data_IF_151690670736
#
_entry.id   IF_151690670736
#
_cell.length_a   1.000
_cell.length_b   1.000
_cell.length_c   1.000
_cell.angle_alpha   90.00
_cell.angle_beta   90.00
_cell.angle_gamma   90.00
#
_symmetry.space_group_name_H-M   'P 1'
#
loop_
_entity.id
_entity.type
_entity.pdbx_description
1 polymer ?
#
# COMPACT_ATOMS: atom_id res chain seq x y z
N UNK A 1 -34.09 26.46 -12.53
CA UNK A 1 -34.36 24.86 -13.37
C UNK A 1 -33.00 24.09 -13.53
N UNK A 2 -32.22 24.25 -14.29
CA UNK A 2 -31.19 23.04 -14.47
C UNK A 2 -30.32 22.95 -13.58
N UNK A 3 -29.63 24.55 -12.80
CA UNK A 3 -29.18 24.65 -11.52
C UNK A 3 -29.85 23.99 -9.96
N UNK A 4 -31.20 23.76 -9.71
CA UNK A 4 -32.08 23.55 -8.94
C UNK A 4 -32.37 21.91 -8.77
N UNK A 5 -32.13 21.30 -10.12
CA UNK A 5 -31.92 20.23 -10.43
C UNK A 5 -30.97 19.49 -10.58
N UNK A 6 -29.74 19.86 -10.45
CA UNK A 6 -28.34 19.71 -10.18
C UNK A 6 -27.63 19.94 -8.94
N UNK A 7 -28.71 20.75 -7.91
CA UNK A 7 -28.69 21.06 -6.72
C UNK A 7 -29.16 19.52 -6.15
N UNK A 8 -30.41 19.43 -6.14
CA UNK A 8 -31.27 18.41 -5.91
C UNK A 8 -30.82 16.59 -6.35
N UNK A 9 -29.84 16.77 -7.00
CA UNK A 9 -29.29 15.49 -7.32
C UNK A 9 -27.88 15.51 -6.73
N UNK A 10 -27.38 16.89 -6.29
CA UNK A 10 -26.02 16.78 -5.60
C UNK A 10 -26.16 16.46 -3.71
N UNK A 11 -27.27 17.22 -3.19
CA UNK A 11 -27.62 17.05 -2.01
C UNK A 11 -28.52 15.95 -1.54
N UNK A 12 -29.29 15.17 -2.58
CA UNK A 12 -29.90 13.42 -2.20
C UNK A 12 -29.14 12.75 -1.74
N UNK A 13 -29.46 12.29 -0.79
CA UNK A 13 -28.83 11.12 0.16
C UNK A 13 -28.36 9.56 -0.45
N UNK A 14 -29.73 9.46 -1.10
CA UNK A 14 -30.14 8.43 -1.76
C UNK A 14 -28.81 8.49 -3.10
N UNK A 15 -29.02 9.43 -3.73
CA UNK A 15 -27.79 9.33 -5.08
C UNK A 15 -26.39 9.53 -4.73
N UNK A 16 -26.23 10.45 -3.32
CA UNK A 16 -25.00 10.62 -2.43
C UNK A 16 -24.43 9.00 -2.23
N UNK A 17 -25.16 8.27 -1.85
CA UNK A 17 -24.51 6.75 -1.29
C UNK A 17 -24.65 6.01 -2.35
N UNK A 18 -25.50 6.13 -3.17
CA UNK A 18 -25.26 4.87 -4.41
C UNK A 18 -24.57 4.80 -5.80
N UNK A 19 -24.55 6.59 -5.91
CA UNK A 19 -23.94 6.36 -7.30
C UNK A 19 -22.51 6.17 -7.50
N UNK A 20 -21.65 5.66 -7.87
CA UNK A 20 -20.16 5.22 -8.33
C UNK A 20 -19.33 6.77 -8.57
N UNK A 21 -18.35 7.50 -7.79
CA UNK A 21 -17.80 8.22 -8.44
C UNK A 21 -16.96 8.15 -9.92
N UNK A 22 -17.35 9.27 -10.60
CA UNK A 22 -16.31 8.91 -11.71
C UNK A 22 -15.19 10.05 -11.39
N UNK A 23 -15.20 10.45 -10.69
CA UNK A 23 -14.00 10.93 -10.30
C UNK A 23 -12.45 10.41 -9.84
N UNK A 24 -11.31 10.44 -10.27
CA UNK A 24 -10.16 10.21 -9.99
C UNK A 24 -10.85 9.79 -8.04
N UNK A 25 -10.10 8.41 -7.85
CA UNK A 25 -9.93 8.42 -6.13
C UNK A 25 -9.27 9.54 -5.58
N UNK A 26 -10.04 9.65 -4.42
CA UNK A 26 -9.16 10.79 -3.32
C UNK A 26 -8.09 10.61 -2.90
N UNK A 27 -7.58 11.12 -2.25
CA UNK A 27 -5.91 10.56 -1.35
C UNK A 27 -4.71 9.97 -2.31
N UNK A 28 -3.86 10.66 -1.81
CA UNK A 28 -2.63 9.58 -2.14
C UNK A 28 -2.81 8.31 -1.46
N UNK A 29 -3.04 7.76 -1.68
CA UNK A 29 -2.66 6.15 -1.22
C UNK A 29 -1.06 6.55 -0.44
N UNK A 30 -1.37 6.06 0.78
CA UNK A 30 0.29 6.12 1.42
C UNK A 30 0.95 4.54 0.86
N UNK A 31 1.12 4.45 0.34
CA UNK A 31 2.50 3.42 0.21
C UNK A 31 2.93 3.36 1.08
N UNK A 32 3.77 2.67 1.65
CA UNK A 32 4.91 2.48 2.32
C UNK A 32 5.76 3.51 1.37
N UNK A 33 6.15 4.25 1.69
CA UNK A 33 7.45 5.10 0.65
C UNK A 33 8.70 5.25 1.98
N UNK A 34 9.48 3.86 1.93
CA UNK A 34 10.46 3.76 2.39
C UNK A 34 11.55 5.17 2.20
N UNK A 35 12.05 5.37 3.34
CA UNK A 35 13.15 6.80 3.08
C UNK A 35 14.42 6.41 2.78
N UNK A 36 14.62 4.67 2.72
CA UNK A 36 16.03 4.32 3.17
C UNK A 36 16.30 2.86 2.58
N UNK A 37 17.45 1.99 2.29
CA UNK A 37 17.28 0.85 1.76
C UNK A 37 17.11 0.08 3.23
N UNK A 38 16.40 -1.11 2.35
CA UNK A 38 16.08 -2.23 4.02
C UNK A 38 15.11 -1.97 4.96
N UNK A 39 14.31 -0.08 5.17
CA UNK A 39 13.47 -0.35 6.07
C UNK A 39 12.15 -0.39 6.14
N UNK A 40 11.83 -1.16 4.91
CA UNK A 40 10.96 -1.91 4.72
C UNK A 40 10.94 -3.48 4.04
N UNK A 41 10.80 -4.29 4.34
CA UNK A 41 11.20 -5.43 3.65
C UNK A 41 10.25 -6.85 4.19
N UNK A 42 9.77 -7.30 2.47
CA UNK A 42 8.47 -8.37 2.17
C UNK A 42 8.99 -9.50 2.56
N UNK A 43 8.74 -10.28 3.59
CA UNK A 43 8.98 -11.75 3.12
C UNK A 43 7.71 -12.97 2.60
N UNK A 44 8.13 -13.74 1.47
CA UNK A 44 7.07 -14.76 0.88
C UNK A 44 8.00 -16.39 0.95
N UNK A 45 6.92 -17.40 0.96
CA UNK A 45 7.18 -18.22 0.68
C UNK A 45 6.57 -18.73 -0.52
N UNK A 46 7.66 -18.73 -1.48
CA UNK A 46 7.01 -19.41 -3.24
C UNK A 46 7.09 -21.08 -2.81
N UNK A 47 6.27 -21.75 -2.88
CA UNK A 47 5.90 -23.09 -2.77
C UNK A 47 4.74 -24.15 -2.68
N UNK A 48 4.62 -24.84 -3.14
CA UNK A 48 5.85 -26.29 -3.02
C UNK A 48 6.13 -26.20 -4.49
N UNK A 49 7.62 -26.30 -4.65
CA UNK A 49 8.07 -26.68 -6.00
C UNK A 49 8.59 -28.16 -6.62
N UNK A 50 8.97 -28.41 -7.16
CA UNK A 50 8.93 -29.63 -7.89
C UNK A 50 10.39 -29.79 -7.14
N UNK A 51 10.67 -30.69 -6.19
CA UNK A 51 11.61 -31.07 -5.53
C UNK A 51 12.86 -31.50 -6.08
N UNK A 52 14.20 -30.81 -5.83
CA UNK A 52 15.69 -30.53 -6.74
C UNK A 52 16.31 -31.50 -6.30
N UNK A 53 17.26 -32.17 -6.71
CA UNK A 53 18.40 -32.85 -6.45
C UNK A 53 19.07 -32.76 -5.03
N UNK A 54 18.83 -31.50 -4.97
CA UNK A 54 19.48 -31.17 -3.16
C UNK A 54 18.35 -31.32 -2.47
N UNK A 55 17.26 -31.59 -2.08
CA UNK A 55 16.14 -31.64 -1.70
C UNK A 55 15.24 -30.38 -1.43
N UNK A 56 15.98 -29.41 -2.08
CA UNK A 56 15.02 -28.28 -1.98
C UNK A 56 13.48 -28.40 -2.43
N UNK A 57 12.72 -27.70 -1.88
CA UNK A 57 11.38 -27.73 -2.43
C UNK A 57 10.18 -26.20 -2.16
N UNK A 58 10.75 -25.35 -1.50
CA UNK A 58 10.46 -23.54 -1.57
C UNK A 58 11.48 -22.94 -1.65
N UNK A 59 10.85 -21.96 -1.99
CA UNK A 59 11.97 -20.94 -1.73
C UNK A 59 11.35 -20.13 -1.20
N UNK A 60 12.36 -19.15 -0.21
CA UNK A 60 12.03 -18.03 1.03
C UNK A 60 12.94 -16.49 -0.27
N UNK A 61 11.83 -15.78 0.08
CA UNK A 61 11.89 -14.12 -0.81
C UNK A 61 12.09 -13.16 -0.10
N UNK A 62 12.72 -12.84 0.25
CA UNK A 62 13.11 -11.38 1.17
C UNK A 62 13.02 -9.99 -0.09
N UNK A 63 12.24 -8.95 -0.24
CA UNK A 63 12.24 -8.00 -1.34
C UNK A 63 11.76 -6.85 0.00
N UNK A 64 13.25 -5.77 -0.67
CA UNK A 64 13.10 -4.38 -0.23
C UNK A 64 12.30 -3.86 -1.10
N UNK A 65 11.76 -2.65 -0.13
CA UNK A 65 10.88 -2.62 -0.81
C UNK A 65 11.31 -1.03 -1.66
N UNK A 66 12.48 -0.38 -1.32
CA UNK A 66 12.52 0.89 -1.77
C UNK A 66 13.38 0.55 -3.18
N UNK A 67 14.48 0.23 -2.99
CA UNK A 67 15.56 -0.51 -3.82
C UNK A 67 14.83 -1.77 -5.01
N UNK A 68 13.80 -2.42 -4.73
CA UNK A 68 13.47 -3.67 -5.29
C UNK A 68 14.65 -4.96 -5.09
N UNK A 69 15.41 -4.44 -4.46
CA UNK A 69 16.51 -5.50 -4.33
C UNK A 69 15.94 -6.92 -3.89
N UNK A 70 16.05 -8.22 -4.30
CA UNK A 70 15.62 -9.52 -4.37
C UNK A 70 17.07 -10.12 -3.58
N UNK A 71 16.37 -10.57 -2.68
CA UNK A 71 17.56 -11.69 -1.82
C UNK A 71 16.01 -12.93 -1.96
N UNK A 72 16.90 -14.32 -2.82
CA UNK A 72 16.35 -15.74 -3.05
C UNK A 72 16.47 -17.04 -2.41
N UNK A 73 16.35 -17.58 -1.62
CA UNK A 73 17.19 -19.02 -0.99
C UNK A 73 16.27 -20.15 -1.44
N UNK A 74 16.89 -20.85 -1.54
CA UNK A 74 15.95 -22.19 -1.88
C UNK A 74 15.93 -23.34 -0.30
N UNK A 75 15.07 -23.71 -0.02
CA UNK A 75 15.17 -24.11 0.95
C UNK A 75 14.27 -25.75 1.18
N UNK A 76 14.36 -26.92 2.11
CA UNK A 76 13.54 -28.24 1.78
C UNK A 76 12.25 -28.16 2.54
N UNK A 77 12.12 -26.54 3.20
CA UNK A 77 10.94 -26.82 4.24
C UNK A 77 10.62 -25.46 4.43
N UNK A 78 9.21 -25.10 4.64
CA UNK A 78 8.51 -23.47 4.71
C UNK A 78 8.24 -23.72 6.38
N UNK A 79 9.08 -23.61 6.97
CA UNK A 79 8.98 -23.63 8.67
C UNK A 79 9.58 -22.63 9.52
N UNK A 80 8.94 -22.02 10.50
CA UNK A 80 9.49 -20.83 11.32
C UNK A 80 10.94 -20.96 11.78
N UNK A 81 11.73 -22.19 11.51
CA UNK A 81 12.72 -22.24 12.13
C UNK A 81 13.65 -21.56 10.75
N UNK A 82 13.52 -22.47 9.86
CA UNK A 82 14.03 -22.08 8.05
C UNK A 82 13.65 -20.26 7.90
N UNK A 83 12.72 -20.22 8.26
CA UNK A 83 12.38 -18.39 7.94
C UNK A 83 13.36 -18.05 8.67
N UNK A 84 13.12 -17.72 10.17
CA UNK A 84 14.25 -17.12 11.49
C UNK A 84 15.38 -17.46 11.14
N UNK A 85 16.36 -18.34 10.71
CA UNK A 85 17.45 -18.63 10.35
C UNK A 85 17.83 -18.18 9.13
N UNK A 86 16.73 -18.30 7.87
CA UNK A 86 17.28 -17.37 6.43
C UNK A 86 17.03 -16.00 6.69
N UNK A 87 16.31 -15.00 7.58
CA UNK A 87 16.18 -14.07 8.53
C UNK A 87 18.03 -13.39 8.81
N UNK A 88 18.48 -14.19 9.79
CA UNK A 88 19.72 -13.55 10.23
C UNK A 88 20.97 -13.69 9.20
N UNK A 89 20.65 -14.90 8.60
CA UNK A 89 21.86 -14.97 7.75
C UNK A 89 22.08 -14.65 6.17
N UNK A 90 20.78 -14.51 5.62
CA UNK A 90 20.34 -13.78 4.38
C UNK A 90 20.17 -12.38 4.60
N UNK A 91 19.48 -11.61 5.17
CA UNK A 91 19.22 -10.44 5.54
C UNK A 91 19.98 -9.65 6.83
N UNK A 92 19.84 -10.19 7.69
CA UNK A 92 20.28 -9.47 9.36
C UNK A 92 21.98 -9.04 9.29
N UNK A 93 22.78 -10.65 8.73
CA UNK A 93 24.32 -10.29 8.52
C UNK A 93 24.74 -9.92 7.09
N UNK A 94 23.63 -9.67 6.71
CA UNK A 94 24.35 -8.92 5.24
C UNK A 94 24.25 -7.12 5.00
N UNK A 95 23.06 -7.04 5.53
CA UNK A 95 22.11 -5.77 5.22
C UNK A 95 22.15 -4.80 6.57
N UNK A 96 22.17 -5.51 7.70
CA UNK A 96 21.37 -5.38 8.95
C UNK A 96 19.93 -5.40 9.39
N UNK A 97 19.37 -5.06 10.12
CA UNK A 97 18.22 -5.35 10.82
C UNK A 97 16.98 -4.41 9.76
N UNK A 98 16.33 -4.54 9.07
CA UNK A 98 15.19 -3.95 8.57
C UNK A 98 14.79 -3.42 9.89
N UNK A 99 13.84 -1.94 9.73
CA UNK A 99 12.88 -1.43 10.35
C UNK A 99 12.18 -2.19 10.55
N UNK A 100 10.95 -2.89 9.35
CA UNK A 100 9.63 -3.02 9.23
C UNK A 100 9.96 -4.56 8.35
N UNK A 101 10.06 -5.69 8.78
CA UNK A 101 9.34 -6.54 8.39
C UNK A 101 8.26 -7.10 8.13
N UNK A 102 7.43 -7.55 6.50
CA UNK A 102 6.75 -7.81 6.41
C UNK A 102 6.22 -9.44 5.83
N UNK A 103 5.15 -9.75 6.62
CA UNK A 103 4.70 -11.22 5.99
C UNK A 103 3.54 -11.19 5.12
N UNK A 104 2.89 -12.17 5.10
CA UNK A 104 1.42 -12.91 5.31
C UNK A 104 1.18 -13.24 6.62
N UNK A 105 0.05 -13.75 6.51
CA UNK A 105 -0.47 -14.80 7.70
C UNK A 105 -0.22 -16.52 8.11
N UNK A 106 0.73 -16.35 6.84
CA UNK A 106 1.15 -17.60 6.88
C UNK A 106 1.30 -18.66 8.19
N UNK A 107 1.90 -19.76 8.56
CA UNK A 107 2.06 -20.36 9.66
C UNK A 107 3.72 -20.38 10.28
N UNK A 108 4.82 -20.26 9.40
CA UNK A 108 5.48 -19.64 9.18
C UNK A 108 6.03 -18.79 9.78
N UNK A 109 5.30 -17.71 9.60
CA UNK A 109 5.40 -16.41 10.34
C UNK A 109 4.85 -15.73 11.35
N UNK A 110 3.73 -16.37 11.74
CA UNK A 110 2.95 -16.30 12.59
C UNK A 110 3.45 -17.18 13.80
N UNK A 111 4.98 -17.60 13.94
CA UNK A 111 5.35 -18.67 15.24
C UNK A 111 6.03 -17.55 16.06
N UNK A 112 5.64 -17.79 17.24
CA UNK A 112 6.73 -17.35 18.44
C UNK A 112 7.62 -17.26 18.29
N UNK A 113 8.32 -18.32 17.73
CA UNK A 113 9.79 -18.33 17.53
C UNK A 113 10.65 -17.50 16.65
N UNK A 114 9.81 -17.06 15.41
CA UNK A 114 10.06 -16.06 14.20
C UNK A 114 9.80 -14.62 14.67
N UNK A 115 8.80 -14.35 15.62
CA UNK A 115 8.25 -12.89 16.23
C UNK A 115 9.76 -12.68 17.06
N UNK A 116 9.86 -13.86 18.09
CA UNK A 116 11.20 -13.42 18.62
C UNK A 116 12.32 -13.10 18.51
N UNK A 117 12.90 -13.65 17.49
CA UNK A 117 14.06 -13.60 16.26
C UNK A 117 14.04 -12.25 15.46
N UNK A 118 12.89 -11.94 15.10
CA UNK A 118 12.63 -10.69 14.72
C UNK A 118 13.18 -9.54 15.62
N UNK A 119 12.08 -9.43 16.38
CA UNK A 119 12.05 -8.36 18.01
C UNK A 119 13.57 -8.73 18.78
N UNK A 120 14.09 -9.31 18.69
CA UNK A 120 15.63 -9.70 19.31
C UNK A 120 16.62 -9.18 18.05
N UNK A 121 16.48 -9.22 16.98
CA UNK A 121 17.45 -8.48 16.27
C UNK A 121 17.21 -6.84 16.17
N UNK A 122 15.79 -6.39 16.56
CA UNK A 122 15.85 -4.70 16.14
C UNK A 122 14.74 -4.72 15.51
N UNK A 123 13.69 -5.73 14.51
CA UNK A 123 12.80 -5.54 13.72
C UNK A 123 11.82 -5.66 13.98
N UNK A 124 10.44 -4.70 13.60
CA UNK A 124 8.99 -4.95 14.01
C UNK A 124 8.60 -5.18 12.68
N UNK A 125 8.06 -6.70 13.27
CA UNK A 125 6.99 -7.76 12.36
C UNK A 125 5.74 -7.19 12.29
N UNK A 126 5.48 -7.23 10.73
CA UNK A 126 4.16 -6.61 10.76
C UNK A 126 3.31 -7.33 9.51
N UNK A 127 2.29 -8.32 10.03
CA UNK A 127 1.14 -9.12 9.06
C UNK A 127 0.72 -8.36 8.14
N UNK A 128 0.44 -8.27 7.18
CA UNK A 128 -0.34 -7.98 6.08
C UNK A 128 -1.80 -8.38 5.91
N UNK A 129 -2.60 -7.39 6.05
CA UNK A 129 -4.14 -7.07 6.30
C UNK A 129 -4.37 -7.62 4.29
N UNK A 130 -5.80 -8.35 4.42
CA UNK A 130 -5.89 -8.93 3.18
C UNK A 130 -6.31 -7.59 1.92
N UNK A 131 -6.32 -6.38 2.82
CA UNK A 131 -6.73 -5.29 1.42
C UNK A 131 -5.74 -4.04 1.71
N UNK A 132 -3.61 -4.72 1.96
CA UNK A 132 -2.72 -3.53 2.32
C UNK A 132 -2.22 -3.64 1.29
N UNK A 133 -2.06 -2.34 0.08
CA UNK A 133 -1.17 -2.10 -0.77
C UNK A 133 0.43 -2.96 -0.95
N UNK A 134 0.81 -2.83 0.20
CA UNK A 134 2.36 -3.81 0.37
C UNK A 134 1.83 -5.37 0.18
N UNK A 135 0.86 -5.91 -0.38
CA UNK A 135 0.90 -7.22 -0.95
C UNK A 135 1.50 -6.74 -2.42
N UNK A 136 0.73 -5.92 -3.24
CA UNK A 136 1.48 -5.63 -4.60
C UNK A 136 2.87 -5.22 -5.03
N UNK A 137 3.65 -5.17 -3.60
CA UNK A 137 4.94 -4.87 -4.36
C UNK A 137 5.52 -6.23 -4.32
N UNK A 138 5.60 -6.77 -3.17
CA UNK A 138 5.76 -8.42 -2.85
C UNK A 138 5.44 -9.56 -3.92
N UNK A 139 4.24 -9.25 -4.19
CA UNK A 139 3.85 -10.18 -5.20
C UNK A 139 4.21 -9.73 -6.85
N UNK A 140 4.06 -8.23 -7.09
CA UNK A 140 4.78 -8.10 -8.76
C UNK A 140 6.16 -8.86 -8.46
N UNK A 141 7.49 -8.50 -7.89
CA UNK A 141 8.23 -9.36 -8.11
C UNK A 141 8.35 -10.93 -7.71
N UNK A 142 7.64 -11.24 -6.51
CA UNK A 142 7.49 -12.65 -6.67
C UNK A 142 7.14 -13.15 -8.09
N UNK A 143 5.86 -12.27 -9.10
CA UNK A 143 5.70 -12.71 -9.99
C UNK A 143 6.80 -12.72 -11.19
N UNK A 144 7.31 -11.54 -10.92
CA UNK A 144 9.03 -11.35 -12.24
C UNK A 144 9.44 -12.81 -11.76
N UNK A 145 10.06 -12.92 -10.24
CA UNK A 145 10.55 -14.25 -9.93
C UNK A 145 10.12 -15.15 -10.45
N UNK A 146 8.87 -15.92 -10.22
CA UNK A 146 8.69 -16.76 -10.91
C UNK A 146 8.32 -17.23 -12.68
N UNK A 147 8.47 -16.17 -13.05
CA UNK A 147 8.33 -16.05 -14.51
C UNK A 147 9.97 -15.88 -14.87
N UNK A 148 10.48 -15.67 -14.37
CA UNK A 148 12.25 -15.89 -14.68
C UNK A 148 12.89 -17.35 -14.51
N UNK A 149 12.31 -17.54 -13.49
CA UNK A 149 12.24 -19.04 -13.00
C UNK A 149 11.48 -19.91 -13.93
N UNK A 150 10.44 -20.29 -14.63
CA UNK A 150 10.30 -20.66 -15.72
C UNK A 150 10.63 -20.56 -16.81
N UNK A 151 11.30 -19.19 -17.04
CA UNK A 151 12.07 -19.05 -18.19
C UNK A 151 13.48 -20.11 -18.29
N UNK A 152 13.95 -19.75 -17.14
CA UNK A 152 15.39 -20.54 -17.20
C UNK A 152 15.44 -22.21 -17.09
N UNK A 153 13.94 -22.79 -16.40
CA UNK A 153 14.18 -24.14 -16.00
C UNK A 153 14.21 -24.88 -17.16
N UNK A 154 13.56 -24.34 -18.14
CA UNK A 154 12.98 -25.14 -19.77
C UNK A 154 11.82 -26.09 -19.23
N UNK A 155 12.28 -27.62 -19.83
CA UNK A 155 12.13 -28.94 -19.91
C UNK A 155 12.61 -29.68 -18.14
N UNK A 156 13.46 -28.99 -17.75
CA UNK A 156 14.08 -29.45 -16.77
C UNK A 156 13.69 -28.47 -15.42
N UNK A 157 12.63 -29.09 -14.56
CA UNK A 157 12.06 -28.39 -13.79
C UNK A 157 12.17 -28.74 -12.09
N UNK A 158 13.07 -29.68 -11.98
CA UNK A 158 13.68 -30.15 -10.66
C UNK A 158 15.32 -29.34 -10.16
N UNK A 159 16.04 -28.85 -11.77
CA UNK A 159 16.99 -27.82 -11.52
C UNK A 159 17.04 -26.69 -11.51
N UNK A 160 16.05 -25.96 -10.65
CA UNK A 160 15.46 -24.86 -10.14
C UNK A 160 16.44 -23.65 -9.27
N UNK A 161 16.79 -25.12 -8.48
CA UNK A 161 17.78 -24.03 -7.03
C UNK A 161 19.25 -23.71 -7.49
N UNK A 162 19.67 -23.87 -8.82
CA UNK A 162 21.02 -24.36 -9.22
C UNK A 162 20.88 -22.93 -9.63
N UNK A 163 19.83 -22.15 -10.61
CA UNK A 163 19.96 -21.15 -11.23
C UNK A 163 19.49 -19.49 -10.41
N UNK A 164 19.31 -19.95 -8.79
CA UNK A 164 18.80 -18.89 -8.32
C UNK A 164 20.34 -17.36 -8.66
N UNK A 165 20.67 -17.69 -7.88
CA UNK A 165 21.97 -16.81 -8.26
C UNK A 165 22.16 -15.97 -9.29
N UNK A 166 22.02 -16.49 -10.61
CA UNK A 166 21.97 -16.30 -11.48
C UNK A 166 20.79 -15.24 -12.34
N UNK A 167 19.71 -15.48 -11.58
CA UNK A 167 17.97 -15.33 -11.56
C UNK A 167 17.90 -13.96 -10.62
N UNK A 168 18.71 -13.90 -9.49
CA UNK A 168 19.25 -12.72 -8.86
C UNK A 168 19.58 -11.56 -9.04
N UNK A 169 21.10 -12.13 -10.02
CA UNK A 169 21.43 -11.63 -10.05
C UNK A 169 21.45 -10.12 -11.73
N UNK A 170 20.25 -10.90 -12.44
CA UNK A 170 19.64 -10.29 -13.29
C UNK A 170 18.50 -9.74 -12.88
N UNK A 171 17.93 -10.27 -12.19
CA UNK A 171 16.68 -9.25 -11.52
C UNK A 171 17.46 -8.15 -10.68
N UNK A 172 18.49 -7.90 -9.97
CA UNK A 172 19.21 -7.00 -9.27
C UNK A 172 19.85 -5.77 -10.72
N UNK A 173 19.93 -6.21 -11.77
CA UNK A 173 21.11 -5.57 -12.55
C UNK A 173 20.04 -4.95 -13.74
N UNK A 174 18.60 -5.77 -13.50
CA UNK A 174 17.72 -4.69 -15.00
C UNK A 174 16.82 -3.46 -14.19
N UNK A 175 17.29 -2.86 -14.71
CA UNK A 175 15.99 -1.59 -14.48
C UNK A 175 14.20 -1.94 -14.50
N UNK A 176 13.53 -1.41 -13.52
CA UNK A 176 12.80 -1.51 -12.99
C UNK A 176 11.84 -0.32 -13.73
N UNK A 177 10.48 -0.85 -14.39
CA UNK A 177 9.29 -0.39 -15.31
C UNK A 177 8.79 0.90 -13.83
N UNK A 178 9.00 0.87 -12.66
CA UNK A 178 8.28 1.74 -11.56
C UNK A 178 9.49 2.57 -11.04
N UNK A 179 10.77 2.49 -11.14
CA UNK A 179 11.76 3.22 -10.30
C UNK A 179 12.69 3.97 -11.90
N UNK A 180 12.92 3.50 -13.05
CA UNK A 180 13.63 3.81 -13.98
C UNK A 180 14.75 3.06 -13.85
N UNK A 181 15.33 2.96 -12.45
CA UNK A 181 16.70 2.29 -12.27
C UNK A 181 16.90 1.12 -12.08
N UNK A 182 17.50 0.16 -12.06
CA UNK A 182 18.40 -0.89 -11.27
C UNK A 182 18.16 -1.06 -10.09
N UNK A 183 17.94 -2.11 -9.25
CA UNK A 183 18.18 -2.47 -7.87
C UNK A 183 19.46 -2.10 -7.48
N UNK A 184 20.55 -2.13 -8.18
CA UNK A 184 21.95 -2.35 -7.51
C UNK A 184 22.08 -0.98 -7.59
N UNK A 185 21.87 -0.05 -8.90
CA UNK A 185 21.71 1.56 -8.46
C UNK A 185 21.37 1.73 -7.34
N UNK A 186 20.06 1.52 -7.35
CA UNK A 186 19.41 2.37 -5.91
C UNK A 186 19.99 1.93 -4.42
N UNK A 187 20.52 0.22 -4.82
CA UNK A 187 20.96 -0.05 -3.40
C UNK A 187 22.26 0.45 -3.22
N UNK A 188 23.26 0.22 -3.89
CA UNK A 188 25.02 0.64 -4.18
C UNK A 188 25.14 1.73 -4.62
N UNK A 189 24.33 2.54 -5.15
CA UNK A 189 24.76 3.79 -5.79
C UNK A 189 25.15 3.42 -7.29
N UNK A 190 25.62 2.13 -7.86
CA UNK A 190 26.05 2.05 -8.92
C UNK A 190 25.53 0.85 -9.65
N UNK A 191 25.90 0.78 -11.20
CA UNK A 191 25.14 -0.64 -11.52
C UNK A 191 26.70 -1.53 -11.38
N UNK A 192 25.91 -3.04 -11.71
CA UNK A 192 26.97 -4.41 -11.25
C UNK A 192 27.24 -4.63 -12.64
N UNK A 193 28.53 -4.49 -13.30
CA UNK A 193 29.06 -4.60 -14.51
C UNK A 193 28.86 -6.20 -15.17
N UNK A 194 28.03 -6.73 -16.31
CA UNK A 194 27.90 -7.62 -16.92
C UNK A 194 29.01 -7.78 -17.47
N UNK A 195 29.18 -9.38 -17.65
CA UNK A 195 30.75 -9.91 -18.88
C UNK A 195 30.28 -9.00 -20.31
N UNK A 196 29.37 -8.21 -20.56
CA UNK A 196 28.92 -8.00 -21.93
C UNK A 196 29.42 -6.45 -21.38
N UNK A 197 29.14 -6.16 -20.58
CA UNK A 197 29.37 -4.62 -19.58
C UNK A 197 30.69 -4.13 -20.49
N UNK A 198 31.41 -5.21 -19.91
CA UNK A 198 32.62 -5.00 -19.92
C UNK A 198 34.04 -5.41 -21.11
N UNK A 199 32.90 -5.74 -21.99
CA UNK A 199 33.12 -6.14 -23.55
C UNK A 199 32.79 -4.65 -24.20
N UNK A 200 31.94 -4.39 -23.84
CA UNK A 200 30.72 -3.00 -24.75
C UNK A 200 31.44 -1.79 -23.98
N UNK A 201 31.58 -1.63 -22.91
CA UNK A 201 31.67 0.25 -22.40
C UNK A 201 33.30 0.28 -22.72
N UNK A 202 33.31 1.55 -22.46
CA UNK A 202 34.88 2.12 -22.67
C UNK A 202 35.10 2.96 -21.24
N UNK A 203 35.87 2.63 -20.36
CA UNK A 203 36.10 3.27 -19.25
C UNK A 203 35.63 4.26 -19.47
N UNK A 204 35.03 4.38 -18.16
CA UNK A 204 33.99 5.53 -17.77
C UNK A 204 35.27 6.13 -16.61
N UNK A 205 35.83 7.37 -16.73
CA UNK A 205 35.97 8.07 -16.08
C UNK A 205 34.66 9.12 -15.44
N UNK A 206 34.79 8.41 -13.44
CA UNK A 206 34.34 8.24 -12.64
C UNK A 206 33.41 9.84 -12.57
N UNK A 207 31.72 9.21 -13.49
CA UNK A 207 30.75 10.88 -12.65
C UNK A 207 30.23 10.30 -11.31
N UNK A 208 30.48 11.85 -10.55
CA UNK A 208 30.19 11.75 -9.53
C UNK A 208 28.45 11.24 -9.01
N UNK A 209 27.62 10.06 -9.19
CA UNK A 209 26.55 9.89 -8.82
C UNK A 209 25.76 9.80 -7.50
N UNK A 210 25.96 10.82 -6.79
CA UNK A 210 24.84 11.27 -5.51
C UNK A 210 23.44 11.78 -6.61
N UNK A 211 23.79 12.65 -7.67
CA UNK A 211 22.68 12.86 -8.30
C UNK A 211 21.66 12.37 -8.39
N UNK A 212 21.75 11.32 -9.01
CA UNK A 212 20.91 10.12 -9.73
C UNK A 212 19.66 9.81 -8.72
N UNK A 213 20.08 9.43 -7.40
CA UNK A 213 19.28 9.07 -6.27
C UNK A 213 17.89 9.72 -6.36
N UNK A 214 18.70 10.96 -6.02
CA UNK A 214 17.85 12.43 -5.69
C UNK A 214 16.53 12.90 -6.68
N UNK A 215 17.22 12.66 -7.45
CA UNK A 215 16.10 12.99 -8.96
C UNK A 215 14.97 11.41 -9.30
N UNK A 216 15.89 10.49 -8.91
CA UNK A 216 14.87 9.33 -8.78
C UNK A 216 13.71 9.17 -7.75
N UNK A 217 13.80 9.44 -6.62
CA UNK A 217 12.83 9.89 -5.30
C UNK A 217 11.51 10.62 -5.91
N UNK A 218 12.07 11.96 -6.63
CA UNK A 218 11.41 13.21 -6.67
C UNK A 218 10.22 12.72 -8.41
N UNK A 219 10.79 11.71 -9.42
CA UNK A 219 10.37 11.25 -10.53
C UNK A 219 9.01 10.15 -10.06
N UNK A 220 9.77 9.51 -8.92
CA UNK A 220 8.89 8.23 -8.59
C UNK A 220 7.17 9.15 -8.00
N UNK A 221 7.51 9.78 -7.38
CA UNK A 221 6.41 11.19 -6.52
C UNK A 221 6.06 11.82 -7.84
N UNK A 222 6.20 12.49 -8.64
CA UNK A 222 5.69 12.81 -9.35
C UNK A 222 4.93 12.20 -10.70
N UNK A 223 5.24 11.07 -10.85
CA UNK A 223 4.56 9.92 -11.88
C UNK A 223 3.28 9.09 -10.94
N UNK A 224 3.58 9.28 -9.51
CA UNK A 224 2.19 8.62 -8.42
C UNK A 224 1.34 9.80 -8.65
N UNK A 225 1.81 10.90 -8.46
CA UNK A 225 0.68 12.22 -8.32
C UNK A 225 0.02 12.86 -9.38
N UNK A 226 0.82 12.62 -10.34
CA UNK A 226 -0.64 13.15 -12.01
C UNK A 226 -1.52 12.07 -12.51
N UNK A 227 -1.63 11.03 -11.66
CA UNK A 227 -3.00 10.01 -11.18
C UNK A 227 -3.95 10.59 -10.45
N UNK A 228 -3.61 11.09 -9.96
CA UNK A 228 -4.38 11.52 -8.34
C UNK A 228 -4.91 13.28 -8.24
N UNK A 229 -5.92 13.59 -7.77
CA UNK A 229 -6.21 14.68 -6.77
C UNK A 229 -5.88 14.89 -5.23
N UNK A 230 -5.49 16.09 -4.99
CA UNK A 230 -5.47 16.67 -3.64
C UNK A 230 -6.75 16.94 -3.16
N UNK A 231 -7.27 16.03 -2.06
CA UNK A 231 -7.95 15.98 -1.05
C UNK A 231 -7.61 16.67 0.04
N UNK A 232 -8.24 17.88 0.37
CA UNK A 232 -8.05 18.35 2.12
C UNK A 232 -9.26 18.32 2.60
N UNK A 233 -9.72 18.12 3.67
CA UNK A 233 -11.00 18.64 4.59
C UNK A 233 -10.51 19.25 5.99
N UNK A 234 -11.27 20.19 6.14
CA UNK A 234 -10.85 20.77 7.48
C UNK A 234 -11.64 20.18 8.71
N UNK A 235 -11.90 20.46 9.82
CA UNK A 235 -12.40 20.39 11.00
C UNK A 235 -13.83 20.69 10.96
N UNK A 236 -14.91 20.03 11.05
CA UNK A 236 -16.17 20.47 11.08
C UNK A 236 -16.77 20.39 9.68
N UNK A 237 -15.94 19.94 8.29
CA UNK A 237 -16.67 19.24 7.07
C UNK A 237 -17.45 18.11 7.07
N UNK A 238 -18.25 17.90 6.14
CA UNK A 238 -19.16 16.84 6.35
C UNK A 238 -18.90 16.00 5.37
N UNK A 239 -18.83 14.28 5.35
CA UNK A 239 -17.88 13.68 4.82
C UNK A 239 -19.26 12.12 4.54
N UNK A 240 -18.46 11.55 3.82
CA UNK A 240 -19.48 10.21 3.51
C UNK A 240 -18.09 9.33 2.75
N UNK A 241 -18.03 8.10 3.88
CA UNK A 241 -17.18 7.44 3.92
C UNK A 241 -17.57 6.09 2.67
N UNK A 242 -16.78 5.72 1.96
CA UNK A 242 -16.93 4.16 1.29
C UNK A 242 -16.36 3.29 2.13
N UNK A 243 -18.27 2.30 1.71
CA UNK A 243 -18.06 0.73 2.30
C UNK A 243 -17.30 -0.10 1.82
N UNK A 244 -16.99 -0.99 2.68
CA UNK A 244 -16.24 -2.11 2.28
C UNK A 244 -17.59 -3.83 2.75
N UNK A 245 -18.24 -3.56 2.76
CA UNK A 245 -19.37 -5.04 2.92
C UNK A 245 -19.11 -6.23 2.61
N UNK A 246 -19.25 -7.52 3.62
CA UNK A 246 -19.05 -8.33 3.23
C UNK A 246 -20.10 -9.06 2.73
N UNK A 247 -20.67 -9.75 1.40
CA UNK A 247 -22.09 -10.75 1.29
C UNK A 247 -22.15 -11.70 2.42
N UNK A 248 -23.33 -11.88 3.12
CA UNK A 248 -23.63 -12.86 3.56
C UNK A 248 -25.22 -13.82 3.48
N UNK A 249 -24.92 -14.94 3.48
CA UNK A 249 -26.08 -15.50 3.11
C UNK A 249 -27.44 -15.62 4.49
N UNK A 250 -26.61 -15.57 5.03
CA UNK A 250 -27.36 -16.23 6.51
C UNK A 250 -28.96 -14.59 6.80
N UNK A 251 -27.84 -13.53 6.20
CA UNK A 251 -29.09 -12.08 6.36
C UNK A 251 -29.32 -11.83 4.80
N UNK A 252 -29.38 -12.91 4.23
CA UNK A 252 -29.64 -12.11 2.84
C UNK A 252 -29.29 -11.03 2.03
N UNK A 253 -28.05 -10.84 2.66
CA UNK A 253 -26.99 -9.65 2.13
C UNK A 253 -25.95 -9.87 1.28
N UNK A 254 -26.40 -8.62 -0.04
CA UNK A 254 -25.53 -8.96 -1.28
C UNK A 254 -24.29 -7.90 -1.23
N UNK A 255 -23.01 -7.77 -0.88
CA UNK A 255 -22.32 -6.63 -1.27
C UNK A 255 -22.15 -6.19 -2.37
N UNK A 256 -22.78 -6.87 -3.40
CA UNK A 256 -23.13 -6.14 -4.87
C UNK A 256 -24.31 -5.15 -5.01
N UNK A 257 -25.31 -5.27 -3.85
CA UNK A 257 -26.67 -4.42 -4.29
C UNK A 257 -26.40 -3.32 -2.77
N UNK A 258 -25.30 -3.19 -1.66
CA UNK A 258 -24.75 -2.56 -0.74
C UNK A 258 -24.83 -0.95 -1.47
N UNK A 259 -25.28 -0.03 -0.66
CA UNK A 259 -24.55 1.47 -0.85
C UNK A 259 -23.51 1.75 -0.66
N UNK A 260 -22.60 2.14 -1.54
CA UNK A 260 -21.25 2.53 -1.70
C UNK A 260 -20.82 3.34 -1.00
N UNK A 261 -21.35 3.98 0.09
CA UNK A 261 -20.32 5.25 1.24
C UNK A 261 -22.03 4.97 1.86
N UNK A 262 -21.59 5.05 3.38
CA UNK A 262 -21.92 5.40 4.43
C UNK A 262 -21.62 7.08 4.87
N UNK A 263 -22.52 7.21 5.74
CA UNK A 263 -22.23 8.97 6.43
C UNK A 263 -23.79 9.69 6.81
N UNK A 264 -24.01 10.53 7.06
CA UNK A 264 -22.92 11.51 6.83
C UNK A 264 -22.07 11.89 8.33
N UNK A 265 -21.08 11.94 8.10
CA UNK A 265 -19.76 12.15 9.23
C UNK A 265 -19.30 13.46 9.09
N UNK A 266 -18.99 14.07 9.98
CA UNK A 266 -17.87 14.94 10.82
C UNK A 266 -16.72 15.24 10.75
N UNK A 267 -15.98 15.99 10.22
CA UNK A 267 -14.42 15.68 10.63
C UNK A 267 -14.55 16.75 11.98
N UNK A 268 -13.64 15.51 12.99
CA UNK A 268 -13.46 16.11 14.42
C UNK A 268 -12.10 16.43 14.77
N UNK A 269 -11.44 15.68 13.76
CA UNK A 269 -9.58 16.18 13.88
C UNK A 269 -8.77 15.75 12.96
N UNK A 270 -8.20 16.67 12.05
CA UNK A 270 -7.00 16.08 11.63
C UNK A 270 -5.65 15.97 12.03
N UNK A 271 -5.30 14.74 11.74
CA UNK A 271 -4.34 13.68 12.56
C UNK A 271 -2.91 13.59 11.32
N UNK A 272 -3.25 13.62 10.27
CA UNK A 272 -2.17 14.33 9.31
C UNK A 272 -2.90 14.69 7.77
N UNK A 273 -1.98 14.99 6.90
CA UNK A 273 -2.52 15.08 5.79
C UNK A 273 -3.72 14.09 5.06
N UNK A 274 -3.56 13.34 5.36
CA UNK A 274 -4.21 11.97 4.88
C UNK A 274 -4.71 11.11 5.79
N UNK A 275 -4.99 11.02 7.25
CA UNK A 275 -5.60 10.78 8.17
C UNK A 275 -6.77 11.68 8.78
N UNK A 276 -7.82 11.34 9.26
CA UNK A 276 -8.82 12.38 10.15
C UNK A 276 -10.06 11.39 11.18
N UNK A 277 -10.01 11.47 11.95
CA UNK A 277 -11.19 11.67 12.81
C UNK A 277 -12.27 12.27 12.74
N UNK A 278 -13.57 10.61 12.69
CA UNK A 278 -14.84 11.42 12.48
C UNK A 278 -16.06 11.39 13.24
N UNK A 279 -16.61 11.51 13.19
CA UNK A 279 -18.29 11.16 14.50
C UNK A 279 -19.23 11.36 13.31
N UNK A 280 -20.02 10.58 13.77
CA UNK A 280 -21.28 10.22 13.04
C UNK A 280 -22.22 11.74 13.75
N UNK A 281 -23.09 11.91 12.46
CA UNK A 281 -23.82 13.16 12.57
C UNK A 281 -24.79 13.14 13.26
N UNK A 282 -25.51 12.05 13.50
CA UNK A 282 -26.67 11.93 14.13
C UNK A 282 -26.65 11.41 15.56
N UNK A 283 -26.30 10.45 15.64
CA UNK A 283 -25.39 10.14 17.30
C UNK A 283 -24.27 11.04 17.80
N UNK A 284 -23.34 11.53 17.43
CA UNK A 284 -22.25 12.03 17.73
C UNK A 284 -21.07 11.18 18.18
N UNK A 285 -21.59 9.75 17.98
CA UNK A 285 -20.56 8.80 18.31
C UNK A 285 -18.98 8.64 17.30
N UNK A 286 -18.13 8.41 17.72
CA UNK A 286 -16.91 8.54 17.41
C UNK A 286 -16.95 7.24 16.33
N UNK A 287 -16.48 7.64 15.12
CA UNK A 287 -16.16 6.41 14.13
C UNK A 287 -15.35 6.09 14.07
N UNK A 288 -14.54 6.84 14.58
CA UNK A 288 -12.98 6.71 14.51
C UNK A 288 -12.10 7.16 13.26
N UNK A 289 -10.80 6.50 13.04
CA UNK A 289 -9.78 6.97 12.13
C UNK A 289 -10.03 6.82 10.49
N UNK A 290 -10.39 7.64 9.61
CA UNK A 290 -10.44 7.04 8.34
C UNK A 290 -9.36 8.08 7.61
N UNK A 291 -9.16 6.93 6.23
CA UNK A 291 -7.95 7.60 5.43
C UNK A 291 -8.92 8.55 4.03
N UNK A 292 -8.33 9.23 3.93
CA UNK A 292 -8.57 10.60 3.06
C UNK A 292 -9.19 9.86 1.93
N UNK A 293 -8.91 8.81 1.39
CA UNK A 293 -8.97 8.26 0.14
C UNK A 293 -10.55 7.54 -0.19
N UNK A 294 -10.97 7.22 1.33
CA UNK A 294 -12.29 6.76 1.61
C UNK A 294 -13.23 7.87 2.05
N UNK A 295 -12.52 9.03 1.92
CA UNK A 295 -13.71 9.99 2.48
C UNK A 295 -14.05 10.75 0.94
N UNK A 296 -15.01 11.75 0.58
CA UNK A 296 -16.07 12.27 -0.17
C UNK A 296 -16.55 13.44 0.35
N UNK A 297 -16.54 14.72 0.50
CA UNK A 297 -17.46 15.38 0.67
C UNK A 297 -18.96 15.25 0.20
N UNK A 298 -19.66 15.43 1.65
CA UNK A 298 -21.00 15.32 1.60
C UNK A 298 -21.85 16.53 1.59
N UNK A 299 -23.08 16.92 0.93
CA UNK A 299 -23.79 17.75 0.41
C UNK A 299 -24.70 18.05 1.35
N UNK A 300 -25.21 19.07 1.82
CA UNK A 300 -26.32 19.23 2.03
C UNK A 300 -27.16 20.33 1.44
N UNK A 301 -28.38 20.63 0.87
CA UNK A 301 -29.10 21.54 0.41
C UNK A 301 -28.14 22.99 0.94
N UNK A 302 -28.29 23.31 2.07
CA UNK A 302 -27.96 24.19 2.37
C UNK A 302 -26.43 24.59 2.35
N UNK A 303 -25.26 23.64 2.49
CA UNK A 303 -24.03 23.45 1.72
C UNK A 303 -23.38 24.13 0.40
N UNK A 304 -24.33 23.88 -0.45
CA UNK A 304 -24.51 24.72 -1.92
C UNK A 304 -25.57 25.24 -1.81
N UNK A 305 -25.82 26.60 -1.03
CA UNK A 305 -26.45 27.79 -0.66
C UNK A 305 -24.86 29.10 -1.15
N UNK A 306 -24.26 28.32 0.36
CA UNK A 306 -23.21 29.50 0.35
C UNK A 306 -22.22 29.51 -0.30
N UNK A 307 -21.84 29.20 -1.00
CA UNK A 307 -21.02 29.72 -2.44
C UNK A 307 -21.51 30.67 -2.95
N UNK A 308 -22.38 31.52 -2.61
CA UNK A 308 -22.94 32.78 -3.41
C UNK A 308 -22.54 34.16 -2.20
N UNK A 309 -22.56 34.10 -1.13
CA UNK A 309 -22.42 35.19 -0.41
C UNK A 309 -21.43 35.13 0.88
N UNK A 310 -20.45 35.29 1.24
CA UNK A 310 -19.83 35.76 2.23
C UNK A 310 -21.20 37.11 3.14
N UNK A 311 -21.08 36.30 4.38
CA UNK A 311 -21.63 36.74 5.62
C UNK A 311 -21.18 36.18 7.14
N UNK A 312 -20.71 36.83 7.44
CA UNK A 312 -20.52 36.88 9.24
C UNK A 312 -22.25 36.57 9.94
N UNK A 313 -22.04 35.84 10.77
CA UNK A 313 -23.20 35.67 11.74
C UNK A 313 -23.10 35.30 13.20
N UNK A 314 -22.37 36.21 13.79
CA UNK A 314 -22.46 35.98 15.53
C UNK A 314 -23.86 36.72 15.40
N UNK A 315 -24.61 36.07 16.59
CA UNK A 315 -25.71 36.67 17.25
C UNK A 315 -27.18 36.24 16.81
N UNK A 316 -27.88 35.38 17.36
CA UNK A 316 -29.13 35.30 17.97
C UNK A 316 -29.20 33.93 17.85
N UNK A 317 -28.89 33.64 19.70
CA UNK A 317 -29.75 34.10 21.01
C UNK A 317 -31.06 33.49 20.86
N UNK A 318 -31.82 32.41 21.56
CA UNK A 318 -33.17 31.96 22.49
C UNK A 318 -34.04 33.10 21.95
N UNK A 319 -35.09 32.40 21.33
CA UNK A 319 -36.27 31.99 22.55
C UNK A 319 -37.66 30.83 21.89
N UNK A 320 -38.06 30.46 22.55
CA UNK A 320 -40.02 30.09 22.38
C UNK A 320 -40.37 29.20 20.92
N UNK A 321 -40.74 28.24 21.53
CA UNK A 321 -41.98 27.55 21.29
C UNK A 321 -42.64 26.45 22.49
N UNK A 322 -42.95 27.21 23.28
CA UNK A 322 -43.90 26.51 24.02
C UNK A 322 -45.45 26.91 23.48
N UNK A 323 -46.14 26.33 23.40
CA UNK A 323 -47.89 26.34 22.79
C UNK A 323 -47.42 25.76 21.83
N UNK A 324 -48.86 25.18 21.18
CA UNK A 324 -50.10 24.54 21.57
C UNK A 324 -50.70 23.11 21.84
N UNK A 325 -50.71 22.97 22.16
CA UNK A 325 -51.91 21.66 22.29
C UNK A 325 -53.59 22.47 22.65
N UNK A 326 -54.30 21.80 22.06
CA UNK A 326 -56.06 22.63 22.21
C UNK A 326 -56.16 23.31 20.77
N UNK A 327 -56.70 22.75 20.09
CA UNK A 327 -58.18 22.62 20.29
C UNK A 327 -58.53 21.29 18.93
#
# INVERSE_FOLDING_TARGET
MAADVKRYVTSCTVCQFTKPCQKKPAGFMVPIVPQKPWEYVGVDFVGPLPRSPAGNAYLIVFVDYLTKWVEASAVREATSQVAAGKFVTDIFARHGAPTYLISDRGSPFVSELFEHVVSALGSVHRLTTAYHPQTNATERVNRTLKTAIRAYVGDKHTSWDKYLPQICFALRTAPHDSTGLSPSMMLYGRELDTPLDLITQPPSDGIDEPAALDYSHDRQKRYYDLRRRHATFSVGDLVRVKTHPRSDAQSNFTAKLAPLFEGPLRVTQRLSDVNYRLSWVDSGADAGVFHVVNMQPFHTWDSLTSNGHSFSLNQFCTKKLTSLNQH
#
